data_IF_581921162716
#
_entry.id   IF_581921162716
#
_cell.length_a   1.000
_cell.length_b   1.000
_cell.length_c   1.000
_cell.angle_alpha   90.00
_cell.angle_beta   90.00
_cell.angle_gamma   90.00
#
_symmetry.space_group_name_H-M   'P 1'
#
loop_
_entity.id
_entity.type
_entity.pdbx_description
1 polymer ?
#
# COMPACT_ATOMS: atom_id res chain seq x y z
N UNK A 1 74.41 -25.80 23.08
CA UNK A 1 73.43 -26.81 22.50
C UNK A 1 72.12 -25.56 23.00
N UNK A 2 71.83 -24.98 21.57
CA UNK A 2 70.41 -23.76 22.34
C UNK A 2 69.44 -24.28 21.59
N UNK A 3 68.43 -25.09 22.52
CA UNK A 3 66.80 -25.46 22.13
C UNK A 3 65.95 -23.76 21.48
N UNK A 4 65.68 -24.02 20.54
CA UNK A 4 64.83 -23.09 19.69
C UNK A 4 63.33 -23.81 20.37
N UNK A 5 62.27 -23.03 20.75
CA UNK A 5 60.86 -23.08 21.00
C UNK A 5 60.19 -22.63 20.08
N UNK A 6 59.64 -23.48 19.17
CA UNK A 6 58.65 -23.09 18.58
C UNK A 6 56.91 -22.66 18.98
N UNK A 7 56.58 -21.69 18.76
CA UNK A 7 55.27 -21.40 19.43
C UNK A 7 54.46 -21.01 17.69
N UNK A 8 53.36 -22.07 18.10
CA UNK A 8 52.75 -22.22 17.30
C UNK A 8 51.23 -21.44 17.41
N UNK A 9 50.91 -20.33 16.29
CA UNK A 9 50.05 -19.19 17.25
C UNK A 9 48.31 -20.11 16.12
N UNK A 10 47.91 -20.34 17.14
CA UNK A 10 46.09 -20.53 16.52
C UNK A 10 45.64 -19.60 15.87
N UNK A 11 45.57 -19.02 15.04
CA UNK A 11 44.49 -18.36 14.21
C UNK A 11 42.95 -18.88 14.50
N UNK A 12 42.50 -17.78 15.34
CA UNK A 12 41.07 -18.01 15.50
C UNK A 12 40.27 -17.14 14.38
N UNK A 13 39.62 -18.17 13.61
CA UNK A 13 38.97 -17.40 12.30
C UNK A 13 37.28 -17.29 12.89
N UNK A 14 36.78 -16.09 13.35
CA UNK A 14 35.53 -15.34 13.64
C UNK A 14 34.94 -15.84 12.39
N UNK A 15 33.87 -16.87 11.62
CA UNK A 15 33.11 -16.80 10.91
C UNK A 15 31.76 -16.01 11.09
N UNK A 16 31.55 -14.98 10.59
CA UNK A 16 30.36 -13.89 10.81
C UNK A 16 29.30 -14.69 9.96
N UNK A 17 28.63 -15.27 10.72
CA UNK A 17 27.29 -15.76 9.83
C UNK A 17 26.34 -14.46 9.65
N UNK A 18 26.13 -13.55 8.49
CA UNK A 18 25.87 -13.10 8.31
C UNK A 18 24.13 -13.87 7.96
N UNK A 19 23.25 -13.34 8.80
CA UNK A 19 22.03 -13.55 8.62
C UNK A 19 20.90 -12.63 7.75
N UNK A 20 21.07 -12.98 6.77
CA UNK A 20 20.12 -12.73 5.66
C UNK A 20 18.89 -12.63 6.08
N UNK A 21 18.18 -11.64 6.27
CA UNK A 21 17.14 -11.40 6.68
C UNK A 21 16.00 -11.71 5.39
N UNK A 22 15.66 -12.60 5.11
CA UNK A 22 14.96 -13.34 3.83
C UNK A 22 13.39 -12.59 4.33
N UNK A 23 13.19 -11.63 3.46
CA UNK A 23 11.52 -10.82 4.33
C UNK A 23 10.03 -12.17 3.47
N UNK A 24 10.07 -12.89 4.20
CA UNK A 24 8.89 -14.13 4.81
C UNK A 24 7.75 -13.11 3.72
N UNK A 25 7.41 -13.24 2.65
CA UNK A 25 5.91 -13.98 2.43
C UNK A 25 5.64 -14.92 3.30
N UNK A 26 4.89 -14.59 4.19
CA UNK A 26 4.23 -16.14 5.07
C UNK A 26 3.33 -16.05 4.36
N UNK A 27 2.97 -17.57 3.40
CA UNK A 27 2.20 -17.80 3.20
C UNK A 27 1.02 -18.96 4.51
N UNK A 28 2.04 -19.09 5.50
CA UNK A 28 1.53 -19.54 7.18
C UNK A 28 1.18 -18.23 7.63
N UNK A 29 0.91 -17.60 7.05
CA UNK A 29 0.23 -16.36 8.12
C UNK A 29 -0.97 -16.38 9.12
N UNK A 30 -0.88 -16.55 9.96
CA UNK A 30 -2.32 -16.49 10.92
C UNK A 30 -3.20 -15.25 10.84
N UNK A 31 -4.38 -15.18 10.56
CA UNK A 31 -5.25 -14.45 10.15
C UNK A 31 -5.65 -13.23 11.63
N UNK A 32 -5.64 -12.28 11.76
CA UNK A 32 -5.65 -11.32 12.73
C UNK A 32 -4.12 -11.24 13.48
N UNK A 33 -2.96 -11.41 12.52
CA UNK A 33 -2.08 -11.62 13.36
C UNK A 33 -0.88 -10.50 12.59
N UNK A 34 -1.22 -8.91 12.63
CA UNK A 34 -0.64 -8.16 12.36
C UNK A 34 -0.49 -6.63 12.85
N UNK A 35 0.21 -6.02 13.04
CA UNK A 35 0.78 -5.02 13.65
C UNK A 35 -0.29 -3.71 13.20
N UNK A 36 -0.41 -3.22 12.30
CA UNK A 36 -1.50 -2.00 11.26
C UNK A 36 -1.80 -1.97 10.28
N UNK A 37 -2.96 -1.21 9.44
CA UNK A 37 -3.28 -1.65 7.99
C UNK A 37 -2.53 -0.35 7.06
N UNK A 38 -2.65 -0.72 6.06
CA UNK A 38 -2.37 0.05 5.12
C UNK A 38 -3.22 0.37 4.24
N UNK A 39 -3.84 1.60 4.52
CA UNK A 39 -5.03 2.00 3.09
C UNK A 39 -4.22 2.68 2.04
N UNK A 40 -4.64 1.99 1.26
CA UNK A 40 -4.18 2.31 -0.31
C UNK A 40 -5.06 2.82 -1.72
N UNK A 41 -4.76 3.74 -2.26
CA UNK A 41 -5.39 4.85 -2.78
C UNK A 41 -5.08 4.68 -3.73
N UNK A 42 -5.57 3.96 -5.02
CA UNK A 42 -5.26 4.33 -7.01
C UNK A 42 -5.49 5.45 -7.29
N UNK A 43 -4.77 6.22 -8.21
CA UNK A 43 -4.73 7.42 -8.95
C UNK A 43 -5.25 6.48 -10.11
N UNK A 44 -6.81 6.72 -10.34
CA UNK A 44 -7.43 5.72 -11.70
C UNK A 44 -6.92 5.73 -12.83
N UNK A 45 -6.82 6.93 -13.40
CA UNK A 45 -6.70 8.02 -14.48
C UNK A 45 -5.05 7.46 -15.06
N UNK A 46 -4.01 7.23 -14.05
CA UNK A 46 -2.42 6.99 -14.49
C UNK A 46 -2.56 5.30 -14.48
N UNK A 47 -3.70 4.56 -14.05
CA UNK A 47 -3.67 2.98 -13.73
C UNK A 47 -4.28 2.39 -15.45
N UNK A 48 -5.43 3.63 -15.91
CA UNK A 48 -6.45 3.58 -17.16
C UNK A 48 -5.07 4.37 -18.17
N UNK A 49 -4.28 4.77 -17.99
CA UNK A 49 -2.77 5.19 -19.08
C UNK A 49 -2.09 3.96 -19.29
N UNK A 50 -2.36 2.78 -18.42
CA UNK A 50 -1.44 1.53 -18.53
C UNK A 50 -2.74 0.93 -18.53
N UNK A 51 -3.53 0.31 -18.33
CA UNK A 51 -4.27 -0.53 -18.90
C UNK A 51 -5.92 0.05 -19.52
N UNK A 52 -5.66 0.22 -20.43
CA UNK A 52 -7.17 0.74 -21.06
C UNK A 52 -8.19 -0.47 -21.24
N UNK A 53 -7.91 -1.36 -21.47
CA UNK A 53 -9.06 -2.13 -21.37
C UNK A 53 -9.32 -2.30 -19.96
N UNK A 54 -9.53 -1.94 -19.30
CA UNK A 54 -10.00 -1.88 -17.98
C UNK A 54 -11.08 -1.76 -17.52
N UNK A 55 -12.27 -2.87 -17.24
CA UNK A 55 -13.47 -2.31 -17.32
C UNK A 55 -13.81 -0.85 -16.41
N UNK A 56 -13.11 -0.62 -15.36
CA UNK A 56 -13.29 0.83 -14.57
C UNK A 56 -12.59 2.27 -15.72
N UNK A 57 -11.73 1.79 -16.17
CA UNK A 57 -11.51 3.00 -17.66
C UNK A 57 -12.54 3.22 -18.69
N UNK A 58 -13.36 2.14 -18.86
CA UNK A 58 -14.43 2.50 -19.72
C UNK A 58 -16.20 2.39 -19.42
N UNK A 59 -16.51 2.63 -18.13
CA UNK A 59 -17.46 2.67 -18.07
C UNK A 59 -17.72 3.96 -18.00
N UNK A 60 -19.12 4.45 -17.70
CA UNK A 60 -19.85 5.48 -18.02
C UNK A 60 -19.05 6.64 -16.66
N UNK A 61 -18.85 6.18 -15.36
CA UNK A 61 -18.47 6.58 -14.25
C UNK A 61 -17.08 7.18 -14.58
N UNK A 62 -16.02 8.30 -14.03
CA UNK A 62 -15.11 8.62 -14.34
C UNK A 62 -14.73 8.14 -12.85
N UNK A 63 -13.58 8.10 -12.39
CA UNK A 63 -12.53 7.51 -11.27
C UNK A 63 -11.73 8.68 -11.31
N UNK A 64 -11.25 9.28 -9.92
CA UNK A 64 -9.74 9.73 -9.69
C UNK A 64 -9.42 8.88 -8.66
N UNK A 65 -9.36 8.92 -7.84
CA UNK A 65 -9.03 8.05 -6.52
C UNK A 65 -9.85 6.76 -6.14
N UNK A 66 -9.51 5.83 -6.67
CA UNK A 66 -10.18 4.99 -5.80
C UNK A 66 -9.78 3.89 -4.69
N UNK A 67 -10.27 2.83 -3.35
CA UNK A 67 -9.70 1.97 -3.27
C UNK A 67 -9.33 1.34 -3.69
N UNK A 68 -7.58 0.58 -3.23
CA UNK A 68 -7.18 -0.64 -4.19
C UNK A 68 -7.40 -1.26 -3.15
N UNK A 69 -7.16 -1.14 -1.83
CA UNK A 69 -7.15 -2.07 -0.80
C UNK A 69 -6.86 -1.59 0.72
N UNK A 70 -7.01 -2.29 1.55
CA UNK A 70 -7.04 -2.30 3.14
C UNK A 70 -5.79 -3.39 3.56
N UNK A 71 -4.55 -3.23 3.53
CA UNK A 71 -3.75 -4.41 3.83
C UNK A 71 -3.30 -4.30 5.22
N UNK A 72 -3.92 -5.64 5.91
CA UNK A 72 -2.53 -5.60 7.22
C UNK A 72 -1.41 -5.82 6.98
N UNK A 73 -0.29 -5.34 7.64
CA UNK A 73 0.82 -5.03 8.07
C UNK A 73 1.41 -4.90 8.92
N UNK A 74 2.84 -5.97 9.20
CA UNK A 74 3.93 -5.68 10.27
C UNK A 74 4.60 -4.68 9.92
N UNK A 75 5.36 -4.42 10.75
CA UNK A 75 6.32 -3.49 11.16
C UNK A 75 7.93 -4.13 10.16
N UNK A 76 7.87 -5.22 10.14
CA UNK A 76 8.86 -5.70 8.80
C UNK A 76 8.18 -6.49 8.08
N UNK A 77 7.39 -6.72 6.85
CA UNK A 77 7.20 -7.34 5.88
C UNK A 77 5.39 -7.28 6.17
N UNK A 78 4.39 -8.16 5.52
CA UNK A 78 3.01 -8.19 5.85
C UNK A 78 2.78 -9.65 5.21
N UNK A 79 1.21 -10.16 5.84
CA UNK A 79 0.89 -10.89 5.88
C UNK A 79 0.18 -10.98 4.67
N UNK A 80 0.37 -12.38 3.74
CA UNK A 80 -0.67 -12.12 2.72
C UNK A 80 -1.08 -13.57 2.51
N UNK A 81 -2.61 -13.59 1.85
CA UNK A 81 -2.63 -15.28 0.78
C UNK A 81 -3.09 -16.25 2.32
N UNK A 82 -3.90 -15.58 3.36
CA UNK A 82 -4.09 -16.67 4.53
C UNK A 82 -5.25 -17.08 4.31
N UNK A 83 -4.93 -18.59 4.95
CA UNK A 83 -5.46 -19.79 4.35
C UNK A 83 -7.09 -19.38 4.86
N UNK A 84 -7.64 -18.45 4.20
CA UNK A 84 -9.60 -18.37 4.57
C UNK A 84 -9.89 -18.59 3.49
N UNK A 85 -10.83 -19.97 3.53
CA UNK A 85 -12.21 -20.12 2.56
C UNK A 85 -13.23 -19.48 2.11
N UNK A 86 -13.25 -18.31 2.09
CA UNK A 86 -15.07 -17.68 1.97
C UNK A 86 -14.88 -16.83 0.72
N UNK A 87 -16.14 -17.23 -0.52
CA UNK A 87 -16.60 -16.73 -1.16
C UNK A 87 -16.69 -14.76 -0.65
N UNK A 88 -17.03 -14.50 -1.64
CA UNK A 88 -17.34 -12.64 -1.93
C UNK A 88 -18.75 -12.58 -2.16
N UNK A 89 -19.83 -12.46 -1.87
CA UNK A 89 -21.02 -12.29 -2.20
C UNK A 89 -21.36 -11.28 -2.97
N UNK A 90 -21.90 -11.56 -3.79
CA UNK A 90 -22.65 -10.49 -4.94
C UNK A 90 -22.91 -8.77 -4.03
N UNK A 91 -23.88 -9.17 -3.07
CA UNK A 91 -24.22 -7.85 -2.35
C UNK A 91 -22.90 -7.20 -1.69
N UNK A 92 -21.35 -7.78 -1.17
CA UNK A 92 -20.43 -7.16 -0.88
C UNK A 92 -20.06 -6.38 -2.18
N UNK A 93 -19.75 -7.14 -3.14
CA UNK A 93 -19.18 -6.35 -4.28
C UNK A 93 -19.91 -5.48 -4.52
N UNK A 94 -21.44 -5.49 -5.00
CA UNK A 94 -21.88 -4.18 -5.17
C UNK A 94 -22.32 -3.15 -4.12
N UNK A 95 -22.31 -3.14 -2.46
CA UNK A 95 -21.67 -2.55 -1.62
C UNK A 95 -20.99 -1.92 -1.87
N UNK A 96 -19.84 -2.50 -2.25
CA UNK A 96 -18.38 -1.48 -2.10
C UNK A 96 -17.93 -0.89 -3.76
N UNK A 97 -18.66 -1.42 -4.72
CA UNK A 97 -18.32 -1.20 -6.29
C UNK A 97 -18.41 0.91 -6.27
N UNK A 98 -18.71 1.57 -5.51
CA UNK A 98 -18.63 2.80 -5.62
C UNK A 98 -17.06 3.61 -5.09
N UNK A 99 -16.43 2.88 -4.54
CA UNK A 99 -14.84 3.43 -4.27
C UNK A 99 -14.08 2.47 -4.51
N UNK A 100 -14.19 1.04 -5.17
CA UNK A 100 -13.94 -0.56 -5.56
C UNK A 100 -14.67 -0.34 -6.91
N UNK A 101 -14.67 -0.01 -7.82
CA UNK A 101 -15.32 -0.38 -9.49
C UNK A 101 -14.89 -1.85 -9.82
N UNK A 102 -13.80 -1.98 -9.81
CA UNK A 102 -13.37 -3.34 -10.50
C UNK A 102 -14.06 -4.45 -9.57
N UNK A 103 -14.49 -5.17 -9.89
CA UNK A 103 -15.15 -6.59 -9.70
C UNK A 103 -13.98 -7.34 -9.14
N UNK A 104 -13.33 -7.86 -10.18
CA UNK A 104 -12.07 -8.72 -10.10
C UNK A 104 -10.65 -8.01 -8.66
N UNK A 105 -10.98 -6.86 -8.68
CA UNK A 105 -9.94 -5.73 -7.75
C UNK A 105 -10.81 -6.62 -6.35
N UNK A 106 -12.26 -6.70 -5.77
CA UNK A 106 -12.82 -7.15 -5.09
C UNK A 106 -12.46 -8.20 -4.33
N UNK A 107 -12.34 -9.24 -5.40
CA UNK A 107 -11.85 -10.84 -4.93
C UNK A 107 -10.16 -10.92 -5.04
N UNK A 108 -9.58 -10.29 -5.30
CA UNK A 108 -7.94 -9.92 -5.64
C UNK A 108 -7.70 -9.55 -3.94
N UNK A 109 -8.10 -8.50 -3.48
CA UNK A 109 -8.13 -7.82 -2.26
C UNK A 109 -8.64 -8.97 -1.17
N UNK A 110 -9.63 -9.53 -1.22
CA UNK A 110 -9.92 -10.50 0.00
C UNK A 110 -8.99 -11.39 0.22
N UNK A 111 -8.86 -11.94 -1.25
CA UNK A 111 -7.83 -13.35 -1.01
C UNK A 111 -6.54 -12.90 -0.76
N UNK A 112 -5.94 -11.74 -1.07
CA UNK A 112 -4.72 -11.76 -0.67
C UNK A 112 -4.20 -10.82 0.55
N UNK A 113 -5.48 -10.17 0.95
CA UNK A 113 -5.18 -9.41 1.91
C UNK A 113 -6.46 -9.21 3.64
N UNK A 114 -7.60 -9.25 3.06
CA UNK A 114 -8.54 -9.24 3.60
C UNK A 114 -8.55 -10.71 4.70
N UNK A 115 -8.54 -11.92 3.98
CA UNK A 115 -7.99 -13.14 4.46
C UNK A 115 -7.36 -12.88 5.71
N UNK A 116 -6.22 -12.10 5.99
CA UNK A 116 -5.44 -11.45 6.70
C UNK A 116 -5.65 -11.43 7.81
N UNK A 117 -7.14 -10.58 7.87
CA UNK A 117 -7.63 -9.45 8.81
C UNK A 117 -8.12 -10.09 9.89
N UNK A 118 -9.01 -11.31 9.80
CA UNK A 118 -8.82 -12.13 10.89
C UNK A 118 -10.75 -11.92 10.57
N UNK A 119 -11.31 -10.78 9.90
CA UNK A 119 -12.70 -10.40 9.92
C UNK A 119 -13.34 -11.49 9.01
N UNK A 120 -14.86 -11.66 8.92
CA UNK A 120 -15.37 -12.43 7.53
C UNK A 120 -15.48 -11.05 6.64
N UNK A 121 -16.13 -11.68 5.55
CA UNK A 121 -15.64 -10.96 4.27
C UNK A 121 -16.22 -9.88 4.32
N UNK A 122 -17.38 -9.98 5.00
CA UNK A 122 -18.70 -8.44 5.45
C UNK A 122 -17.97 -7.56 6.00
N UNK A 123 -17.48 -7.84 6.90
CA UNK A 123 -16.74 -7.00 7.88
C UNK A 123 -15.76 -5.91 7.61
N UNK A 124 -14.72 -7.35 6.55
CA UNK A 124 -13.61 -6.32 6.23
C UNK A 124 -13.98 -5.59 4.91
N UNK A 125 -14.92 -5.55 4.50
CA UNK A 125 -15.01 -4.55 3.28
C UNK A 125 -16.07 -3.72 4.03
N UNK A 126 -16.45 -3.54 4.97
CA UNK A 126 -17.17 -2.59 5.93
C UNK A 126 -16.35 -1.89 6.59
N UNK A 127 -15.23 -2.51 7.14
CA UNK A 127 -13.97 -1.71 7.39
C UNK A 127 -12.80 -0.86 6.42
N UNK A 128 -12.98 -1.39 4.98
CA UNK A 128 -12.17 -0.71 3.89
C UNK A 128 -13.13 0.56 4.20
N UNK A 129 -14.38 0.36 3.89
CA UNK A 129 -15.47 1.63 3.59
C UNK A 129 -15.27 2.92 4.82
N UNK A 130 -14.69 2.03 5.82
CA UNK A 130 -14.68 2.93 7.40
C UNK A 130 -13.63 3.88 7.01
N UNK A 131 -12.30 2.84 6.60
CA UNK A 131 -10.92 3.71 6.31
C UNK A 131 -10.95 4.78 5.74
N UNK A 132 -11.56 4.51 4.09
CA UNK A 132 -12.04 5.29 3.01
C UNK A 132 -12.55 6.21 3.52
N UNK A 133 -13.97 6.26 4.09
CA UNK A 133 -14.64 7.28 4.68
C UNK A 133 -14.17 8.66 5.60
N UNK A 134 -12.83 8.28 6.40
CA UNK A 134 -12.41 9.21 7.46
C UNK A 134 -11.24 9.63 6.33
N UNK A 135 -11.04 9.74 5.27
CA UNK A 135 -9.96 9.90 4.39
C UNK A 135 -10.52 11.18 3.47
N UNK A 136 -10.14 12.77 3.46
CA UNK A 136 -10.42 13.59 2.80
C UNK A 136 -10.05 13.56 1.72
N UNK A 137 -10.29 13.38 0.38
CA UNK A 137 -9.45 13.79 -1.31
C UNK A 137 -9.47 15.11 -1.22
N UNK A 138 -8.18 15.71 -1.80
CA UNK A 138 -7.59 17.22 -1.66
C UNK A 138 -8.86 17.56 -2.69
N UNK A 139 -9.22 18.50 -2.75
CA UNK A 139 -9.66 19.02 -4.10
C UNK A 139 -8.90 19.56 -4.90
N UNK A 140 -8.07 19.75 -5.16
CA UNK A 140 -6.91 20.12 -6.03
C UNK A 140 -6.70 18.46 -6.89
N UNK A 141 -7.03 17.46 -6.17
CA UNK A 141 -7.18 15.85 -6.70
C UNK A 141 -8.60 15.71 -7.20
N UNK A 142 -9.37 16.14 -6.30
CA UNK A 142 -10.82 15.67 -6.65
C UNK A 142 -11.58 15.86 -8.57
N UNK A 143 -10.88 16.58 -9.06
CA UNK A 143 -11.61 16.16 -10.56
C UNK A 143 -10.27 17.45 -11.36
N UNK A 144 -8.83 17.23 -11.87
CA UNK A 144 -8.27 17.92 -12.17
C UNK A 144 -8.88 17.62 -13.86
N UNK A 145 -8.55 18.65 -14.43
CA UNK A 145 -9.48 18.64 -15.99
C UNK A 145 -8.09 18.47 -17.14
N UNK A 146 -6.63 18.48 -16.48
CA UNK A 146 -5.68 18.32 -17.70
C UNK A 146 -5.03 18.41 -16.48
N UNK A 147 -3.90 17.55 -17.14
CA UNK A 147 -2.39 16.70 -16.12
C UNK A 147 -1.40 18.37 -15.68
N UNK A 148 -1.37 17.91 -14.06
CA UNK A 148 -0.72 18.51 -13.74
C UNK A 148 0.85 18.02 -13.09
N UNK A 149 1.85 18.95 -13.35
CA UNK A 149 3.02 18.15 -12.98
C UNK A 149 3.45 19.22 -11.86
N UNK A 150 3.46 18.09 -10.81
CA UNK A 150 3.94 18.59 -9.43
C UNK A 150 4.93 17.49 -8.71
N UNK A 151 5.74 18.21 -7.88
CA UNK A 151 6.36 17.32 -6.66
C UNK A 151 5.62 16.23 -5.92
N UNK A 152 6.34 15.49 -5.81
CA UNK A 152 5.05 14.39 -4.23
C UNK A 152 5.16 15.21 -3.16
N UNK A 153 6.17 15.70 -2.78
CA UNK A 153 6.15 16.66 -1.67
C UNK A 153 4.54 17.82 -1.74
N UNK A 154 3.91 18.29 -2.62
CA UNK A 154 3.28 18.89 -2.52
C UNK A 154 1.68 17.82 -2.94
N UNK A 155 1.72 17.16 -3.29
CA UNK A 155 0.62 15.91 -3.21
C UNK A 155 0.40 15.70 -1.69
N UNK A 156 1.63 15.62 -1.01
CA UNK A 156 1.57 15.27 0.28
C UNK A 156 0.83 16.13 1.04
N UNK A 157 1.66 17.58 0.87
CA UNK A 157 0.77 18.81 1.73
C UNK A 157 -0.65 18.79 1.28
N UNK A 158 -0.90 18.64 0.04
CA UNK A 158 -2.50 18.56 -0.01
C UNK A 158 -3.01 17.61 1.14
N UNK A 159 -2.77 16.61 1.13
CA UNK A 159 -3.52 15.34 1.93
C UNK A 159 -3.50 15.99 3.28
N UNK A 160 -2.36 16.50 3.82
CA UNK A 160 -2.60 16.61 5.08
C UNK A 160 -3.05 17.86 5.35
N UNK A 161 -3.10 18.87 4.38
CA UNK A 161 -4.51 20.33 4.57
C UNK A 161 -5.50 19.80 4.42
N UNK A 162 -5.90 18.60 3.39
CA UNK A 162 -7.33 18.08 3.95
C UNK A 162 -7.37 17.32 5.28
N UNK A 163 -6.67 16.61 5.67
CA UNK A 163 -6.62 15.88 6.90
C UNK A 163 -5.93 16.41 7.76
N UNK A 164 -5.62 17.13 8.95
CA UNK A 164 -4.67 17.37 9.64
C UNK A 164 -4.52 16.67 10.68
N UNK A 165 -5.16 15.12 10.94
CA UNK A 165 -4.51 14.15 11.58
C UNK A 165 -3.49 13.33 10.85
N UNK A 166 -3.46 13.40 9.49
CA UNK A 166 -2.23 12.83 9.03
C UNK A 166 -0.67 13.40 9.09
N UNK A 167 0.11 12.87 9.08
CA UNK A 167 1.48 13.40 9.04
C UNK A 167 2.73 12.84 7.83
N UNK A 168 3.72 13.11 7.54
CA UNK A 168 4.11 13.09 6.31
C UNK A 168 5.06 11.58 6.93
N UNK A 169 4.76 11.12 8.13
CA UNK A 169 5.42 10.25 8.22
C UNK A 169 4.01 8.55 8.59
N UNK A 170 3.13 9.47 8.22
CA UNK A 170 1.62 8.22 8.31
C UNK A 170 1.44 8.47 6.63
N UNK A 171 1.92 9.24 5.73
CA UNK A 171 1.40 8.95 3.92
C UNK A 171 2.74 8.75 3.53
N UNK A 172 2.75 7.89 2.17
CA UNK A 172 3.21 7.36 1.24
C UNK A 172 2.72 7.92 -0.08
N UNK A 173 3.02 8.99 -0.91
CA UNK A 173 2.75 9.46 -2.42
C UNK A 173 4.25 8.03 -3.27
N UNK A 174 3.34 7.45 -3.93
CA UNK A 174 3.98 6.44 -4.67
C UNK A 174 4.16 7.01 -6.39
N UNK A 175 5.04 6.61 -7.49
CA UNK A 175 4.55 6.61 -8.35
C UNK A 175 5.66 5.70 -9.36
N UNK A 176 5.09 5.99 -10.90
CA UNK A 176 5.05 4.42 -11.70
C UNK A 176 5.56 5.00 -12.77
N UNK A 177 6.16 4.49 -13.77
CA UNK A 177 6.82 4.86 -15.37
C UNK A 177 8.28 4.99 -15.12
N UNK A 178 8.54 4.81 -16.52
CA UNK A 178 10.31 5.03 -16.61
C UNK A 178 9.75 6.02 -17.51
N UNK A 179 11.17 7.29 -17.61
CA UNK A 179 11.05 8.81 -18.19
C UNK A 179 9.87 9.49 -16.98
N UNK A 180 8.74 9.78 -17.45
CA UNK A 180 8.21 10.55 -16.50
C UNK A 180 7.11 10.01 -15.99
N UNK A 181 7.58 10.33 -14.63
CA UNK A 181 6.88 9.38 -13.34
C UNK A 181 5.54 10.15 -13.60
N UNK A 182 4.57 8.97 -12.93
CA UNK A 182 3.17 9.46 -12.74
C UNK A 182 2.70 9.41 -11.42
N UNK A 183 1.95 10.07 -10.74
CA UNK A 183 1.07 9.29 -9.79
C UNK A 183 0.32 8.26 -9.76
N UNK A 184 0.70 7.33 -9.04
CA UNK A 184 0.39 6.00 -9.01
C UNK A 184 -1.05 5.59 -7.70
N UNK A 185 -0.15 6.05 -6.52
CA UNK A 185 -0.58 5.49 -5.18
C UNK A 185 -0.86 6.79 -4.21
N UNK A 186 -1.54 6.54 -3.25
CA UNK A 186 -1.31 7.69 -1.92
C UNK A 186 -2.01 6.34 -1.08
N UNK A 187 -0.71 5.90 -0.22
CA UNK A 187 -1.06 4.81 0.78
C UNK A 187 -0.87 5.84 2.36
N UNK A 188 -1.46 5.46 3.21
CA UNK A 188 -1.87 5.93 4.44
C UNK A 188 -2.16 4.95 5.66
N UNK A 189 -0.76 4.92 6.49
CA UNK A 189 -0.72 3.94 7.40
C UNK A 189 -2.16 4.61 8.84
N UNK A 190 -2.91 3.55 9.27
CA UNK A 190 -3.73 3.58 10.10
C UNK A 190 -3.34 2.29 11.59
N UNK A 191 -3.82 2.70 12.47
CA UNK A 191 -3.43 1.48 13.53
C UNK A 191 -4.87 0.88 13.00
N UNK A 192 -5.16 -0.19 14.37
CA UNK A 192 -6.57 -0.62 14.23
C UNK A 192 -7.16 -0.37 14.17
N UNK A 193 -7.31 0.54 15.35
CA UNK A 193 -8.80 1.47 15.02
C UNK A 193 -9.17 2.26 14.07
N UNK A 194 -8.06 2.75 13.24
CA UNK A 194 -8.42 3.10 11.82
C UNK A 194 -7.78 4.41 12.58
N UNK A 195 -7.30 5.06 12.87
CA UNK A 195 -6.22 6.35 13.41
C UNK A 195 -4.76 6.24 12.85
N UNK A 196 -4.39 7.20 11.89
CA UNK A 196 -3.07 7.86 11.70
C UNK A 196 -2.05 7.25 12.23
N UNK A 197 -0.93 6.20 11.92
CA UNK A 197 0.08 6.11 12.26
C UNK A 197 1.49 6.37 11.50
N UNK A 198 2.35 6.40 12.30
CA UNK A 198 3.46 6.36 10.98
C UNK A 198 3.65 5.31 10.74
N UNK A 199 4.19 4.99 9.32
CA UNK A 199 4.53 4.02 8.36
C UNK A 199 6.08 3.10 9.05
N UNK A 200 5.61 1.77 8.77
CA UNK A 200 6.87 1.02 8.82
C UNK A 200 7.84 1.70 7.71
N UNK A 201 9.21 1.32 7.92
CA UNK A 201 10.28 1.34 7.15
C UNK A 201 9.63 0.71 5.32
N UNK A 202 9.15 -0.64 5.96
CA UNK A 202 8.72 -0.91 4.77
C UNK A 202 8.19 -0.53 3.61
N UNK A 203 6.96 0.00 4.35
CA UNK A 203 5.77 0.84 3.70
C UNK A 203 6.48 1.90 3.05
N UNK A 204 7.54 3.27 3.86
CA UNK A 204 8.13 4.08 3.49
C UNK A 204 8.89 3.93 2.49
N UNK A 205 9.23 2.64 2.28
CA UNK A 205 10.32 2.73 1.07
C UNK A 205 9.24 2.83 -0.69
N UNK A 206 8.34 2.74 -0.52
CA UNK A 206 7.39 3.31 -1.68
C UNK A 206 6.87 4.28 -2.06
N UNK A 207 7.79 5.12 -0.93
CA UNK A 207 8.25 7.03 -1.37
C UNK A 207 8.66 7.27 -2.72
N UNK A 208 7.74 7.72 -3.31
CA UNK A 208 8.31 8.79 -4.86
C UNK A 208 9.53 9.79 -4.65
N UNK A 209 10.72 9.16 -5.44
CA UNK A 209 11.83 9.98 -5.16
C UNK A 209 11.91 10.92 -6.46
N UNK A 210 10.99 10.84 -7.53
CA UNK A 210 11.08 12.02 -8.57
C UNK A 210 11.48 13.31 -7.78
N UNK A 211 11.97 14.46 -8.74
CA UNK A 211 11.31 15.61 -8.13
C UNK A 211 10.19 16.11 -8.53
N UNK A 212 10.17 15.80 -9.53
CA UNK A 212 8.37 16.12 -10.41
C UNK A 212 7.85 14.78 -10.16
N UNK A 213 6.13 14.65 -10.57
CA UNK A 213 5.38 13.49 -11.29
C UNK A 213 4.50 14.39 -11.90
N UNK A 214 3.93 13.25 -12.69
CA UNK A 214 2.34 14.17 -13.59
C UNK A 214 1.35 13.30 -12.83
N UNK A 215 0.30 14.14 -12.65
CA UNK A 215 -1.16 13.92 -11.99
C UNK A 215 -2.09 13.67 -13.56
N UNK A 216 -2.01 12.65 -13.92
CA UNK A 216 -2.83 13.01 -15.37
C UNK A 216 -4.59 13.38 -15.33
N UNK A 217 -5.29 13.80 -15.52
CA UNK A 217 -6.62 14.55 -15.47
C UNK A 217 -7.51 13.40 -15.18
N UNK A 218 -8.58 13.34 -15.23
CA UNK A 218 -10.03 12.59 -14.87
C UNK A 218 -10.68 12.47 -16.16
N UNK A 219 -10.34 11.59 -16.72
CA UNK A 219 -11.13 11.57 -17.96
C UNK A 219 -12.37 10.46 -18.18
#
# INVERSE_FOLDING_TARGET
>A
MIKTATVAMFGLLLVATGASARHRRSSDAEPGVFDYYLLSLSWSPAFCLSDPGAAECNGPRRFGFIVHGLWPQNESGWPENCNVHQPVPDTVVSGISDIMPARGLVYHEWSAHGTCSGLGVADYFALVRSAYGRINIPASLSGPQQAVEQPPAAILAAFMRANPKLSPASTVVSCSGQGAPRLREVHICLDRSLNPRNCSADAARGQCRAASLIVPPIR
#
